data_IF_230936172470
#
_entry.id   IF_230936172470
#
_cell.length_a   1.000
_cell.length_b   1.000
_cell.length_c   1.000
_cell.angle_alpha   90.00
_cell.angle_beta   90.00
_cell.angle_gamma   90.00
#
_symmetry.space_group_name_H-M   'P 1'
#
loop_
_entity.id
_entity.type
_entity.pdbx_description
1 polymer ?
#
# COMPACT_ATOMS: atom_id res chain seq x y z
N UNK A 1 -4.54 -19.54 29.08
CA UNK A 1 -5.93 -19.78 29.23
C UNK A 1 -6.77 -19.22 29.61
N UNK A 2 -7.82 -18.71 28.89
CA UNK A 2 -8.85 -18.11 30.32
C UNK A 2 -9.99 -18.53 29.10
N UNK A 3 -10.81 -19.37 30.62
CA UNK A 3 -12.23 -20.05 30.40
C UNK A 3 -13.07 -19.01 29.83
N UNK A 4 -13.64 -19.16 29.47
CA UNK A 4 -15.34 -18.28 29.17
C UNK A 4 -16.18 -18.47 30.28
N UNK A 5 -16.63 -17.31 30.78
CA UNK A 5 -17.97 -17.15 31.55
C UNK A 5 -18.74 -17.99 31.29
N UNK A 6 -19.79 -18.53 31.59
CA UNK A 6 -21.07 -19.58 31.33
C UNK A 6 -21.99 -19.02 30.49
N UNK A 7 -22.86 -19.21 29.63
CA UNK A 7 -23.84 -19.03 29.00
C UNK A 7 -24.72 -18.61 30.08
N UNK A 8 -24.82 -17.36 29.97
CA UNK A 8 -26.32 -16.94 30.81
C UNK A 8 -26.26 -15.76 32.11
N UNK A 9 -24.88 -14.86 32.08
CA UNK A 9 -24.81 -14.07 32.75
C UNK A 9 -24.62 -12.57 32.34
N UNK A 10 -25.20 -12.00 32.16
CA UNK A 10 -24.83 -10.72 31.64
C UNK A 10 -24.56 -10.02 30.36
N UNK A 11 -24.95 -10.73 28.62
CA UNK A 11 -24.83 -10.19 28.24
C UNK A 11 -25.95 -8.97 27.41
N UNK A 12 -25.63 -8.22 26.79
CA UNK A 12 -26.57 -7.33 26.16
C UNK A 12 -27.74 -7.54 25.12
N UNK A 13 -28.59 -6.53 24.61
CA UNK A 13 -29.65 -7.54 23.65
C UNK A 13 -28.92 -7.78 22.55
N UNK A 14 -27.77 -6.43 22.31
CA UNK A 14 -27.20 -6.72 20.62
C UNK A 14 -26.36 -7.91 20.89
N UNK A 15 -25.95 -8.74 21.97
CA UNK A 15 -24.24 -9.87 22.52
C UNK A 15 -25.33 -10.91 21.91
N UNK A 16 -26.31 -11.09 22.42
CA UNK A 16 -27.32 -11.95 21.87
C UNK A 16 -27.78 -12.25 20.87
N UNK A 17 -28.01 -11.42 19.68
CA UNK A 17 -28.36 -11.93 18.25
C UNK A 17 -27.19 -13.07 17.76
N UNK A 18 -27.99 -13.47 17.02
CA UNK A 18 -26.93 -14.47 15.77
C UNK A 18 -25.57 -13.69 15.20
N UNK A 19 -24.87 -14.48 14.88
CA UNK A 19 -23.29 -14.10 14.48
C UNK A 19 -23.97 -13.24 13.23
N UNK A 20 -24.70 -13.97 12.39
CA UNK A 20 -24.99 -13.61 10.88
C UNK A 20 -25.70 -12.01 11.15
N UNK A 21 -26.51 -11.83 11.80
CA UNK A 21 -27.23 -10.67 12.39
C UNK A 21 -26.47 -9.77 12.49
N UNK A 22 -25.38 -9.88 13.88
CA UNK A 22 -24.19 -8.93 13.97
C UNK A 22 -23.29 -8.63 12.49
N UNK A 23 -23.32 -9.46 12.14
CA UNK A 23 -21.97 -9.61 10.91
C UNK A 23 -22.98 -7.90 9.72
N UNK A 24 -24.42 -8.78 9.59
CA UNK A 24 -25.24 -8.11 8.87
C UNK A 24 -25.26 -6.40 9.29
N UNK A 25 -25.45 -6.37 10.82
CA UNK A 25 -25.63 -4.78 11.40
C UNK A 25 -24.40 -4.26 10.78
N UNK A 26 -23.11 -4.83 11.69
CA UNK A 26 -21.78 -4.16 11.29
C UNK A 26 -21.05 -4.02 9.93
N UNK A 27 -21.99 -5.00 8.46
CA UNK A 27 -21.68 -4.51 7.08
C UNK A 27 -22.74 -3.46 6.87
N UNK A 28 -23.61 -3.16 7.82
CA UNK A 28 -24.88 -1.69 7.41
C UNK A 28 -23.70 -0.52 7.41
N UNK A 29 -23.44 -0.49 9.00
CA UNK A 29 -22.91 0.90 9.43
C UNK A 29 -21.20 0.73 9.28
N UNK A 30 -20.39 -0.03 8.98
CA UNK A 30 -19.10 -0.44 8.86
C UNK A 30 -18.46 0.59 9.79
N UNK A 31 -18.97 0.48 11.11
CA UNK A 31 -18.69 1.30 12.41
C UNK A 31 -17.64 0.33 13.19
N UNK A 32 -16.06 0.99 13.05
CA UNK A 32 -15.20 0.21 13.85
C UNK A 32 -15.36 -0.01 15.71
N UNK A 33 -16.38 1.16 15.71
CA UNK A 33 -16.57 0.83 17.55
C UNK A 33 -17.12 0.22 17.35
N UNK A 34 -18.01 -0.73 17.30
CA UNK A 34 -19.02 -1.82 17.42
C UNK A 34 -17.66 -2.89 17.83
N UNK A 35 -17.10 -3.40 16.87
CA UNK A 35 -15.94 -4.53 17.89
C UNK A 35 -15.14 -3.85 18.92
N UNK A 36 -15.13 -2.89 18.69
CA UNK A 36 -14.15 -2.36 20.18
C UNK A 36 -15.14 -2.10 21.50
N UNK A 37 -16.36 -1.77 21.40
CA UNK A 37 -17.27 -1.93 22.81
C UNK A 37 -17.59 -3.15 23.26
N UNK A 38 -17.07 -4.73 22.46
CA UNK A 38 -17.58 -5.71 22.85
C UNK A 38 -16.22 -6.40 22.98
N UNK A 39 -15.77 -7.62 23.15
CA UNK A 39 -15.34 -8.65 23.18
C UNK A 39 -16.02 -9.51 22.82
N UNK A 40 -17.06 -9.84 23.16
CA UNK A 40 -17.75 -11.06 22.26
C UNK A 40 -18.00 -10.42 20.92
N UNK A 41 -18.79 -9.38 20.70
CA UNK A 41 -18.36 -8.67 19.25
C UNK A 41 -17.49 -8.69 18.13
N UNK A 42 -16.25 -8.26 18.82
CA UNK A 42 -14.74 -8.52 18.68
C UNK A 42 -15.05 -9.38 18.18
N UNK A 43 -14.89 -10.90 18.59
CA UNK A 43 -14.33 -12.42 18.31
C UNK A 43 -15.34 -13.02 17.07
N UNK A 44 -16.88 -12.59 17.28
CA UNK A 44 -17.79 -12.75 16.00
C UNK A 44 -17.64 -12.02 15.11
N UNK A 45 -16.74 -10.92 15.02
CA UNK A 45 -16.30 -9.61 13.54
C UNK A 45 -15.21 -10.26 12.85
N UNK A 46 -14.40 -10.86 14.07
CA UNK A 46 -13.09 -11.23 13.87
C UNK A 46 -12.72 -12.31 12.74
N UNK A 47 -13.12 -12.49 11.72
CA UNK A 47 -13.68 -13.47 10.64
C UNK A 47 -12.43 -13.12 9.74
N UNK A 48 -11.50 -14.34 8.85
CA UNK A 48 -10.80 -13.50 7.74
C UNK A 48 -11.35 -13.45 6.25
N UNK A 49 -12.81 -13.77 6.06
CA UNK A 49 -13.74 -13.68 5.12
C UNK A 49 -14.22 -12.11 5.50
N UNK A 50 -14.61 -11.97 6.09
CA UNK A 50 -15.22 -10.35 7.06
C UNK A 50 -14.15 -9.21 6.80
N UNK A 51 -12.66 -9.42 7.23
CA UNK A 51 -11.54 -8.84 6.62
C UNK A 51 -11.47 -8.45 5.04
N UNK A 52 -11.51 -10.26 4.34
CA UNK A 52 -11.53 -9.82 3.12
C UNK A 52 -12.30 -8.93 2.27
N UNK A 53 -13.45 -9.16 2.60
CA UNK A 53 -14.38 -8.03 2.45
C UNK A 53 -14.52 -6.60 2.45
N UNK A 54 -14.23 -6.21 3.59
CA UNK A 54 -13.39 -4.82 3.95
C UNK A 54 -12.24 -4.23 3.11
N UNK A 55 -11.29 -5.35 3.33
CA UNK A 55 -10.08 -5.06 2.07
C UNK A 55 -10.91 -4.58 1.05
N UNK A 56 -11.65 -5.42 0.10
CA UNK A 56 -12.46 -5.19 -1.03
C UNK A 56 -13.17 -4.18 -1.15
N UNK A 57 -13.73 -3.62 -0.02
CA UNK A 57 -14.61 -2.54 -0.36
C UNK A 57 -13.75 -1.57 -0.13
N UNK A 58 -12.43 -0.97 0.72
CA UNK A 58 -11.96 -0.30 0.89
C UNK A 58 -11.04 0.35 0.36
N UNK A 59 -10.56 -0.99 -0.64
CA UNK A 59 -9.17 -0.78 -1.64
C UNK A 59 -9.34 -1.08 -3.01
N UNK A 60 -10.18 -1.56 -3.10
CA UNK A 60 -10.57 -1.32 -5.24
C UNK A 60 -10.31 -0.50 -5.58
N UNK A 61 -9.69 0.15 -6.74
CA UNK A 61 -9.38 1.32 -7.52
C UNK A 61 -11.07 1.64 -8.06
N UNK A 62 -11.54 2.72 -8.16
CA UNK A 62 -12.64 3.04 -8.26
C UNK A 62 -12.88 3.40 -10.54
N UNK A 63 -11.91 2.37 -10.96
CA UNK A 63 -12.32 2.63 -12.56
C UNK A 63 -13.53 2.47 -12.64
N UNK A 64 -13.92 3.37 -13.81
CA UNK A 64 -15.09 3.88 -14.68
C UNK A 64 -15.98 2.76 -14.81
N UNK A 65 -15.29 1.96 -15.53
CA UNK A 65 -15.63 0.30 -15.93
C UNK A 65 -16.04 -1.34 -14.33
N UNK A 66 -15.77 -0.48 -13.66
CA UNK A 66 -16.39 -0.98 -12.64
C UNK A 66 -17.33 -1.03 -12.11
N UNK A 67 -17.73 -0.43 -12.19
CA UNK A 67 -19.11 0.27 -11.98
C UNK A 67 -20.09 -0.99 -12.64
N UNK A 68 -19.84 -1.59 -13.76
CA UNK A 68 -20.82 -2.65 -14.43
C UNK A 68 -20.27 -3.64 -13.72
N UNK A 69 -21.18 -5.04 -13.64
CA UNK A 69 -20.44 -6.87 -14.01
C UNK A 69 -18.81 -6.95 -12.96
N UNK A 70 -18.78 -6.31 -11.96
CA UNK A 70 -17.02 -6.03 -11.61
C UNK A 70 -17.61 -6.44 -9.80
N UNK A 71 -18.18 -6.04 -9.36
CA UNK A 71 -18.60 -6.53 -7.80
C UNK A 71 -19.27 -7.27 -7.76
N UNK A 72 -19.07 -8.41 -8.40
CA UNK A 72 -20.37 -9.29 -8.17
C UNK A 72 -20.56 -10.04 -7.02
N UNK A 73 -21.66 -10.57 -6.22
CA UNK A 73 -22.23 -10.95 -5.07
C UNK A 73 -21.03 -12.14 -4.54
N UNK A 74 -20.37 -13.17 -4.97
CA UNK A 74 -19.35 -13.77 -4.50
C UNK A 74 -18.21 -12.99 -4.23
N UNK A 75 -17.27 -11.90 -5.27
CA UNK A 75 -16.83 -10.83 -4.96
C UNK A 75 -16.86 -10.12 -3.70
N UNK A 76 -18.00 -9.76 -3.49
CA UNK A 76 -18.46 -8.25 -2.79
C UNK A 76 -19.67 -8.46 -2.21
N UNK A 77 -20.15 -9.17 -1.76
CA UNK A 77 -21.66 -9.75 -1.12
C UNK A 77 -22.15 -8.49 -0.56
N UNK A 78 -23.45 -8.72 -0.76
CA UNK A 78 -24.78 -7.52 -0.19
C UNK A 78 -24.75 -7.77 1.66
N UNK A 79 -25.04 -6.99 2.36
CA UNK A 79 -25.14 -5.49 1.79
C UNK A 79 -24.16 -4.33 1.63
N UNK A 80 -22.51 -5.30 1.23
CA UNK A 80 -21.30 -4.13 0.83
C UNK A 80 -21.70 -3.49 -0.61
N UNK A 81 -21.50 -2.10 -0.89
CA UNK A 81 -21.32 -1.93 -1.96
C UNK A 81 -20.40 -0.76 -2.12
N UNK A 82 -19.76 -1.24 -3.09
CA UNK A 82 -18.31 -0.14 -3.16
C UNK A 82 -18.56 1.52 -3.87
N UNK A 83 -19.56 1.13 -4.63
CA UNK A 83 -20.16 2.46 -5.41
C UNK A 83 -21.07 3.24 -4.19
N UNK A 84 -21.90 2.66 -3.49
CA UNK A 84 -22.53 3.05 -2.06
C UNK A 84 -21.65 4.60 -1.16
N UNK A 85 -20.37 4.07 -1.22
CA UNK A 85 -19.71 4.99 -0.23
C UNK A 85 -18.99 6.01 -0.69
N UNK A 86 -19.62 7.40 -0.33
CA UNK A 86 -18.43 8.44 -0.98
C UNK A 86 -17.36 8.31 -0.57
N UNK A 87 -16.16 9.12 -0.97
CA UNK A 87 -14.92 9.56 -1.14
C UNK A 87 -14.27 9.17 0.37
N UNK A 88 -15.31 10.61 1.48
CA UNK A 88 -14.55 10.44 2.88
C UNK A 88 -14.90 9.31 3.36
N UNK A 89 -16.20 8.80 3.29
CA UNK A 89 -16.38 7.42 3.94
C UNK A 89 -15.40 6.37 3.51
N UNK A 90 -14.93 6.39 2.24
CA UNK A 90 -13.63 5.41 2.01
C UNK A 90 -12.60 5.64 3.03
N UNK A 91 -12.36 6.57 2.95
CA UNK A 91 -10.85 7.00 3.39
C UNK A 91 -10.79 6.47 4.90
N UNK A 92 -12.13 7.25 5.61
CA UNK A 92 -12.22 7.10 6.98
C UNK A 92 -11.88 5.14 6.96
N UNK A 93 -13.09 4.57 6.39
CA UNK A 93 -12.77 3.01 6.26
C UNK A 93 -11.29 2.42 6.08
N UNK A 94 -10.34 3.34 5.19
CA UNK A 94 -8.87 3.00 4.73
C UNK A 94 -8.15 3.34 6.07
N UNK A 95 -8.18 4.26 6.80
CA UNK A 95 -7.69 4.36 7.63
C UNK A 95 -7.93 3.28 8.90
N UNK A 96 -8.96 2.99 9.32
CA UNK A 96 -9.58 2.35 10.32
C UNK A 96 -8.71 0.87 10.32
N UNK A 97 -8.90 0.27 8.87
CA UNK A 97 -8.72 -0.99 8.56
C UNK A 97 -6.91 -1.05 8.29
N UNK A 98 -6.37 -0.07 8.07
CA UNK A 98 -5.02 0.23 7.83
C UNK A 98 -3.97 0.58 9.44
N UNK A 99 -5.22 1.12 11.01
CA UNK A 99 -4.72 1.13 12.05
C UNK A 99 -5.40 -0.04 12.51
N UNK A 100 -5.95 -1.82 11.90
CA UNK A 100 -6.66 -2.75 12.86
C UNK A 100 -5.14 -3.49 12.60
N UNK A 101 -4.85 -4.12 13.85
CA UNK A 101 -3.60 -5.46 13.87
C UNK A 101 -3.84 -6.50 12.74
N UNK A 102 -5.18 -6.42 12.66
CA UNK A 102 -5.52 -7.85 11.37
C UNK A 102 -5.04 -7.60 9.98
N UNK A 103 -4.89 -6.34 9.82
CA UNK A 103 -4.48 -5.48 8.62
C UNK A 103 -3.40 -6.02 8.61
N UNK A 104 -2.59 -6.83 7.73
CA UNK A 104 -1.28 -7.43 7.88
C UNK A 104 -0.78 -7.14 5.75
N UNK A 105 0.63 -7.27 5.44
CA UNK A 105 0.81 -7.81 4.67
C UNK A 105 0.02 -9.07 3.19
N UNK A 106 0.39 -10.21 4.66
CA UNK A 106 0.07 -11.54 3.86
C UNK A 106 -1.34 -11.37 3.30
N UNK A 107 -2.28 -10.63 4.52
CA UNK A 107 -3.91 -10.58 3.58
C UNK A 107 -3.82 -9.86 2.81
N UNK A 108 -2.87 -8.48 2.69
CA UNK A 108 -3.25 -7.58 1.64
C UNK A 108 -2.69 -8.28 0.19
N UNK A 109 -1.71 -8.73 0.55
CA UNK A 109 -1.31 -9.83 -0.57
C UNK A 109 -2.31 -10.59 -1.40
N UNK A 110 -3.05 -11.53 -0.29
CA UNK A 110 -4.11 -12.46 -0.63
C UNK A 110 -5.08 -11.79 -1.46
N UNK A 111 -5.82 -10.84 -0.68
CA UNK A 111 -6.71 -9.79 -1.46
C UNK A 111 -6.38 -9.35 -3.44
N UNK A 112 -4.90 -8.67 -3.19
CA UNK A 112 -4.48 -8.16 -4.34
C UNK A 112 -4.35 -9.44 -5.54
N UNK A 113 -3.98 -10.42 -5.17
CA UNK A 113 -4.00 -11.54 -6.24
C UNK A 113 -5.72 -11.97 -6.33
N UNK A 114 -6.30 -12.21 -5.45
CA UNK A 114 -8.11 -12.82 -5.46
C UNK A 114 -8.59 -11.43 -6.00
N UNK A 115 -8.49 -10.30 -5.98
CA UNK A 115 -8.64 -9.37 -7.15
C UNK A 115 -7.90 -8.89 -8.50
N UNK A 116 -6.82 -8.80 -8.65
CA UNK A 116 -6.57 -9.28 -10.13
C UNK A 116 -6.74 -10.25 -10.61
N UNK A 117 -6.98 -11.56 -10.57
CA UNK A 117 -7.62 -12.53 -10.94
C UNK A 117 -8.95 -12.53 -11.11
N UNK A 118 -10.08 -11.68 -10.30
CA UNK A 118 -10.96 -11.63 -10.68
C UNK A 118 -11.47 -10.36 -12.16
N UNK A 119 -10.80 -9.86 -11.83
CA UNK A 119 -10.80 -8.37 -12.78
C UNK A 119 -10.22 -9.63 -14.53
N UNK A 120 -9.00 -9.66 -14.40
CA UNK A 120 -8.54 -10.55 -15.65
C UNK A 120 -10.62 -11.21 -15.78
N UNK A 121 -10.71 -12.20 -14.97
CA UNK A 121 -11.02 -13.22 -15.66
C UNK A 121 -12.89 -12.43 -15.98
N UNK A 122 -13.18 -11.05 -15.60
CA UNK A 122 -14.06 -10.14 -15.77
C UNK A 122 -14.07 -9.44 -17.34
N UNK A 123 -12.60 -9.11 -16.86
CA UNK A 123 -12.86 -8.07 -18.46
C UNK A 123 -12.09 -8.52 -19.33
N UNK A 124 -11.16 -9.79 -19.45
CA UNK A 124 -10.85 -10.53 -20.74
C UNK A 124 -11.30 -11.39 -21.07
N UNK A 125 -12.67 -11.87 -20.90
CA UNK A 125 -14.29 -12.34 -21.08
C UNK A 125 -14.21 -13.03 -22.28
N UNK A 126 -14.15 -11.75 -23.10
CA UNK A 126 -14.53 -11.92 -24.92
C UNK A 126 -12.65 -11.49 -25.32
N UNK A 127 -12.01 -11.56 -24.51
CA UNK A 127 -10.55 -11.12 -25.60
C UNK A 127 -10.04 -12.27 -25.62
N UNK A 128 -9.54 -12.74 -27.11
CA UNK A 128 -8.62 -13.89 -26.83
C UNK A 128 -7.09 -13.61 -27.37
N UNK A 129 -6.28 -13.81 -26.41
CA UNK A 129 -5.06 -13.78 -26.17
C UNK A 129 -4.55 -14.79 -27.19
N UNK A 130 -3.43 -14.06 -27.54
CA UNK A 130 -2.12 -15.11 -28.56
C UNK A 130 -1.99 -16.53 -27.92
N UNK A 131 -2.09 -17.42 -28.73
CA UNK A 131 -1.74 -18.76 -28.03
C UNK A 131 -0.59 -18.99 -27.14
N UNK A 132 0.32 -18.13 -27.36
CA UNK A 132 1.75 -18.35 -26.64
C UNK A 132 1.68 -18.00 -25.07
N UNK A 133 0.50 -16.83 -25.06
CA UNK A 133 0.08 -15.60 -23.76
C UNK A 133 -0.61 -16.75 -23.16
N UNK A 134 -1.39 -17.85 -23.27
CA UNK A 134 -2.45 -18.29 -22.38
C UNK A 134 -1.72 -18.95 -21.18
N UNK A 135 -0.34 -19.59 -21.22
CA UNK A 135 0.06 -19.96 -20.23
C UNK A 135 1.00 -18.85 -19.33
N UNK A 136 0.81 -17.83 -19.71
CA UNK A 136 1.20 -16.76 -18.81
C UNK A 136 0.22 -16.18 -17.56
N UNK A 137 -1.36 -15.92 -18.11
CA UNK A 137 -1.96 -16.40 -17.22
C UNK A 137 -2.70 -17.17 -16.51
N UNK A 138 -2.64 -17.89 -16.60
CA UNK A 138 -2.87 -19.39 -16.23
C UNK A 138 -2.18 -19.41 -14.79
N UNK A 139 -0.91 -18.67 -15.51
CA UNK A 139 0.43 -19.11 -13.92
C UNK A 139 0.70 -18.18 -13.52
N UNK A 140 -0.53 -16.77 -13.59
CA UNK A 140 -0.57 -15.58 -12.62
C UNK A 140 -0.63 -15.66 -11.31
N UNK A 141 -0.96 -16.53 -10.22
CA UNK A 141 -1.27 -16.75 -9.49
C UNK A 141 0.59 -17.13 -8.46
N UNK A 142 1.17 -18.09 -9.25
CA UNK A 142 2.81 -18.22 -9.14
C UNK A 142 3.50 -17.09 -9.31
N UNK A 143 3.15 -16.14 -10.02
CA UNK A 143 3.76 -14.42 -10.19
C UNK A 143 3.89 -13.88 -8.72
N UNK A 144 2.88 -14.02 -8.24
CA UNK A 144 2.52 -13.32 -6.73
C UNK A 144 3.02 -13.73 -5.83
N UNK A 145 3.88 -14.95 -6.15
CA UNK A 145 4.62 -15.82 -4.71
C UNK A 145 5.89 -15.10 -5.14
N UNK A 146 6.49 -14.13 -5.85
CA UNK A 146 8.30 -13.75 -5.89
C UNK A 146 8.08 -12.48 -6.49
N UNK A 147 7.81 -11.58 -6.07
CA UNK A 147 7.94 -10.26 -6.26
C UNK A 147 9.45 -9.23 -6.57
N UNK A 148 10.40 -9.86 -6.45
CA UNK A 148 11.80 -9.54 -6.16
C UNK A 148 11.83 -8.72 -7.57
N UNK A 149 11.95 -8.83 -8.05
CA UNK A 149 12.03 -8.49 -9.61
C UNK A 149 10.87 -7.26 -10.63
N UNK A 150 9.71 -7.50 -9.87
CA UNK A 150 8.86 -6.84 -10.11
C UNK A 150 8.82 -5.28 -9.75
N UNK A 151 8.47 -4.01 -10.77
CA UNK A 151 8.39 -2.85 -10.29
C UNK A 151 7.79 -2.51 -9.43
N UNK A 152 9.07 -1.52 -8.28
CA UNK A 152 8.65 -1.67 -7.52
C UNK A 152 7.93 0.16 -7.20
N UNK A 153 7.88 0.95 -8.34
CA UNK A 153 7.89 2.03 -8.26
C UNK A 153 9.04 3.33 -7.71
N UNK A 154 10.29 2.86 -8.08
CA UNK A 154 11.51 3.73 -7.69
C UNK A 154 11.50 5.24 -8.40
N UNK A 155 10.94 4.93 -9.58
CA UNK A 155 11.02 6.24 -9.81
C UNK A 155 9.69 7.36 -9.84
N UNK A 156 8.83 6.87 -8.92
CA UNK A 156 7.96 7.54 -8.58
C UNK A 156 6.27 7.81 -9.34
N UNK A 157 6.57 6.59 -10.06
CA UNK A 157 5.76 6.11 -11.44
C UNK A 157 5.71 4.40 -11.71
N UNK A 158 4.76 3.72 -11.61
CA UNK A 158 4.77 2.62 -12.72
C UNK A 158 4.98 2.83 -14.04
N UNK A 159 6.09 1.66 -14.57
CA UNK A 159 6.70 1.10 -15.61
C UNK A 159 5.58 1.27 -16.26
N UNK A 160 5.35 0.30 -17.80
CA UNK A 160 5.07 0.05 -18.95
C UNK A 160 3.93 -1.61 -18.20
N UNK A 161 4.51 -2.22 -17.07
CA UNK A 161 3.52 -3.10 -16.56
C UNK A 161 4.96 -4.38 -16.73
N UNK A 162 5.03 -5.44 -15.42
CA UNK A 162 5.49 -6.51 -15.69
C UNK A 162 5.32 -7.67 -16.35
N UNK A 163 4.11 -7.52 -16.89
CA UNK A 163 3.58 -8.76 -17.67
C UNK A 163 2.58 -7.78 -19.29
N UNK A 164 3.05 -7.98 -20.31
CA UNK A 164 2.35 -7.34 -21.26
C UNK A 164 1.74 -7.96 -22.00
N UNK A 165 0.77 -8.71 -22.70
CA UNK A 165 0.41 -9.56 -23.70
C UNK A 165 -0.65 -8.79 -24.83
N UNK A 166 -0.81 -9.18 -25.72
CA UNK A 166 -1.38 -8.89 -26.74
C UNK A 166 -2.74 -9.99 -27.19
N UNK A 167 -4.08 -9.08 -26.58
CA UNK A 167 -5.59 -9.37 -26.86
C UNK A 167 -5.94 -9.03 -28.15
N UNK A 168 -7.67 -9.53 -28.47
CA UNK A 168 -7.95 -9.34 -29.52
C UNK A 168 -9.15 -9.37 -28.90
N UNK A 169 -10.66 -8.49 -28.79
CA UNK A 169 -11.57 -8.92 -29.33
C UNK A 169 -12.04 -9.67 -30.01
N UNK A 170 -13.62 -10.75 -29.79
CA UNK A 170 -13.98 -11.50 -30.36
C UNK A 170 -15.49 -10.62 -31.37
N UNK A 171 -15.71 -9.72 -30.53
CA UNK A 171 -16.82 -9.70 -31.44
C UNK A 171 -16.46 -8.34 -32.39
N UNK A 172 -15.53 -7.41 -31.74
CA UNK A 172 -14.76 -5.86 -32.54
C UNK A 172 -13.70 -6.68 -33.43
N UNK A 173 -13.24 -7.29 -33.42
CA UNK A 173 -12.20 -7.48 -34.00
C UNK A 173 -10.30 -6.78 -33.63
N UNK A 174 -10.87 -6.02 -32.80
CA UNK A 174 -10.01 -4.40 -32.40
C UNK A 174 -8.59 -5.20 -31.61
N UNK A 175 -7.65 -4.84 -31.91
CA UNK A 175 -6.41 -5.68 -31.07
C UNK A 175 -6.22 -4.54 -29.51
N UNK A 176 -6.01 -5.11 -28.14
CA UNK A 176 -6.28 -4.57 -27.09
C UNK A 176 -4.79 -5.33 -26.58
N UNK A 177 -4.05 -4.50 -25.74
CA UNK A 177 -2.89 -5.04 -24.94
C UNK A 177 -3.23 -4.89 -23.16
N UNK A 178 -2.82 -6.18 -22.80
CA UNK A 178 -3.23 -6.66 -21.23
C UNK A 178 -2.09 -6.10 -20.58
N UNK A 179 -2.13 -5.64 -19.46
CA UNK A 179 -1.18 -5.03 -18.64
C UNK A 179 -0.98 -5.68 -17.41
N UNK A 180 -0.21 -6.06 -16.42
CA UNK A 180 -0.42 -6.51 -15.52
C UNK A 180 1.02 -5.89 -14.33
N UNK A 181 0.93 -4.96 -12.96
CA UNK A 181 2.36 -4.94 -12.22
C UNK A 181 1.82 -5.59 -10.99
N UNK A 182 2.53 -6.26 -10.63
CA UNK A 182 2.25 -7.82 -9.91
C UNK A 182 2.38 -7.28 -8.04
N UNK A 183 3.62 -6.51 -8.24
CA UNK A 183 3.67 -5.53 -6.85
C UNK A 183 2.41 -4.33 -6.66
N UNK A 184 1.94 -3.79 -7.52
CA UNK A 184 1.48 -3.13 -6.88
C UNK A 184 -0.34 -3.23 -7.26
N UNK A 185 -0.84 -5.15 -7.91
CA UNK A 185 -2.11 -5.39 -7.77
C UNK A 185 -2.64 -5.02 -8.76
N UNK A 186 -1.80 -4.23 -9.78
CA UNK A 186 -2.65 -3.20 -10.53
C UNK A 186 -2.68 -4.70 -12.11
N UNK A 187 -3.82 -3.92 -12.86
CA UNK A 187 -4.54 -4.60 -13.84
C UNK A 187 -5.29 -4.05 -15.43
N UNK A 188 -4.52 -3.72 -16.23
CA UNK A 188 -5.49 -2.96 -17.08
C UNK A 188 -5.23 -3.50 -18.66
N UNK A 189 -6.55 -3.37 -19.62
CA UNK A 189 -6.76 -3.52 -20.20
C UNK A 189 -7.04 -2.35 -21.38
N UNK A 190 -5.82 -2.22 -22.50
CA UNK A 190 -5.79 -0.85 -23.25
C UNK A 190 -5.79 -1.49 -24.33
N UNK A 191 -7.18 0.00 -24.47
CA UNK A 191 -7.55 0.07 -26.10
C UNK A 191 -6.56 1.11 -27.07
N UNK A 192 -6.53 0.43 -28.30
CA UNK A 192 -5.19 1.22 -29.17
C UNK A 192 -5.87 2.50 -29.09
N UNK A 193 -5.01 3.06 -29.85
CA UNK A 193 -5.43 5.07 -29.42
C UNK A 193 -5.98 5.89 -28.79
N UNK A 194 -6.60 4.98 -27.70
CA UNK A 194 -6.94 5.89 -26.55
C UNK A 194 -6.16 5.91 -25.10
N UNK A 195 -5.84 7.53 -24.77
CA UNK A 195 -5.34 8.24 -23.62
C UNK A 195 -6.04 7.60 -22.32
N UNK A 196 -5.12 6.19 -22.24
CA UNK A 196 -4.85 5.65 -20.85
C UNK A 196 -4.71 6.03 -19.26
N UNK A 197 -5.64 6.34 -19.04
CA UNK A 197 -5.30 7.23 -17.32
C UNK A 197 -5.05 6.08 -15.93
N UNK A 198 -4.53 6.63 -15.04
CA UNK A 198 -4.59 6.01 -14.22
C UNK A 198 -6.05 5.53 -13.39
N UNK A 199 -7.02 6.25 -13.50
CA UNK A 199 -8.25 6.25 -13.53
C UNK A 199 -9.09 4.48 -14.49
N UNK A 200 -8.54 4.46 -15.69
CA UNK A 200 -8.56 3.18 -16.13
C UNK A 200 -7.91 1.84 -15.94
N UNK A 201 -7.34 2.09 -14.65
CA UNK A 201 -6.27 0.65 -13.64
C UNK A 201 -7.23 0.21 -12.79
N UNK A 202 -7.52 -1.04 -13.06
CA UNK A 202 -7.94 -2.28 -11.72
C UNK A 202 -7.22 -2.28 -10.46
N UNK A 203 -6.80 -2.01 -9.19
CA UNK A 203 -6.22 -2.00 -8.63
C UNK A 203 -6.88 -2.45 -7.16
N UNK A 204 -5.58 -3.14 -6.92
CA UNK A 204 -5.97 -3.40 -5.29
C UNK A 204 -4.36 -3.72 -4.43
N UNK A 205 -4.22 -2.97 -3.47
CA UNK A 205 -4.78 -1.87 -2.71
C UNK A 205 -4.49 -0.39 -3.45
N UNK A 206 -5.55 0.27 -3.56
CA UNK A 206 -5.74 1.88 -4.15
C UNK A 206 -6.56 2.58 -2.93
N UNK A 207 -5.55 3.81 -2.78
CA UNK A 207 -6.05 4.77 -2.05
C UNK A 207 -6.28 5.84 -2.94
N UNK A 208 -7.38 6.87 -2.42
CA UNK A 208 -8.10 8.01 -3.89
C UNK A 208 -6.54 9.06 -3.84
N UNK A 209 -6.68 9.39 -4.99
CA UNK A 209 -5.76 10.31 -5.48
C UNK A 209 -5.45 11.96 -4.42
N UNK A 210 -7.46 12.53 -4.27
CA UNK A 210 -7.49 13.25 -3.83
C UNK A 210 -7.75 13.68 -2.80
N UNK A 211 -7.81 12.17 -2.23
CA UNK A 211 -8.20 12.29 -0.54
C UNK A 211 -8.08 10.92 -0.14
N UNK A 212 -6.30 11.10 0.06
CA UNK A 212 -5.87 10.01 0.46
C UNK A 212 -5.84 9.09 2.04
N UNK A 213 -5.52 8.04 1.82
CA UNK A 213 -5.61 7.73 3.20
C UNK A 213 -4.40 7.60 4.06
N UNK A 214 -4.16 7.73 5.32
CA UNK A 214 -3.12 7.97 6.40
C UNK A 214 -2.21 7.05 6.47
N UNK A 215 -1.09 6.79 6.06
CA UNK A 215 -0.39 6.31 6.61
C UNK A 215 0.04 5.71 8.48
N UNK A 216 -0.50 3.99 8.40
CA UNK A 216 -0.72 4.20 9.93
C UNK A 216 0.76 4.05 10.96
N UNK A 217 0.31 4.60 11.71
CA UNK A 217 1.56 4.44 12.78
C UNK A 217 2.28 3.45 12.54
N UNK A 218 1.73 2.23 12.99
CA UNK A 218 1.88 0.54 12.89
C UNK A 218 3.10 0.83 12.39
N UNK A 219 3.45 1.54 11.05
CA UNK A 219 4.04 1.15 9.78
C UNK A 219 5.46 1.78 10.19
N UNK A 220 5.33 2.86 10.72
CA UNK A 220 6.41 3.54 11.36
C UNK A 220 6.86 3.88 12.08
N UNK A 221 7.54 2.64 12.91
CA UNK A 221 7.77 2.50 13.87
C UNK A 221 8.82 1.16 14.27
N UNK A 222 9.74 1.12 14.93
CA UNK A 222 10.06 -0.21 15.17
C UNK A 222 8.53 -1.65 15.85
N UNK A 223 9.02 -2.89 15.84
CA UNK A 223 10.62 -3.26 14.75
C UNK A 223 10.50 -3.68 13.51
N UNK A 224 11.31 -3.09 12.60
CA UNK A 224 11.62 -3.28 11.63
C UNK A 224 12.24 -4.45 10.73
N UNK A 225 11.16 -4.99 10.47
CA UNK A 225 11.07 -6.46 9.71
C UNK A 225 11.27 -6.10 8.16
N UNK A 226 11.63 -7.58 7.18
CA UNK A 226 10.72 -6.96 6.02
C UNK A 226 9.68 -7.51 5.31
N UNK A 227 9.22 -8.02 6.02
CA UNK A 227 7.65 -7.73 6.22
C UNK A 227 6.92 -6.14 6.31
N UNK A 228 7.77 -5.98 6.91
CA UNK A 228 6.56 -4.32 7.55
C UNK A 228 7.12 -3.68 6.50
N UNK A 229 8.81 -3.48 6.05
CA UNK A 229 8.74 -2.49 5.12
C UNK A 229 8.54 -2.36 3.74
N UNK A 230 8.07 -4.02 3.17
CA UNK A 230 7.68 -4.09 1.81
C UNK A 230 5.92 -3.90 2.40
N UNK A 231 5.44 -3.68 3.34
CA UNK A 231 4.09 -3.26 3.47
C UNK A 231 3.75 -1.93 3.43
N UNK A 232 4.91 -1.30 4.15
CA UNK A 232 5.25 0.26 3.84
C UNK A 232 5.46 0.90 2.34
N UNK A 233 6.32 0.31 1.77
CA UNK A 233 6.59 0.36 0.11
C UNK A 233 5.19 0.28 -0.76
N UNK A 234 4.43 -0.93 -0.61
CA UNK A 234 3.13 -0.79 -1.04
C UNK A 234 2.60 0.00 -1.04
N UNK A 235 2.29 0.42 -0.11
CA UNK A 235 1.36 1.96 0.57
C UNK A 235 2.23 3.06 0.16
N UNK A 236 3.38 3.29 0.15
CA UNK A 236 4.09 4.72 0.08
C UNK A 236 3.93 5.54 -0.74
N UNK A 237 3.33 5.59 -1.99
CA UNK A 237 2.88 6.19 -2.70
C UNK A 237 1.75 6.44 -2.88
N UNK A 238 0.75 5.64 -2.21
CA UNK A 238 -0.88 5.45 -2.43
C UNK A 238 -1.32 6.91 -0.90
N UNK A 239 -0.85 5.79 0.28
CA UNK A 239 -1.05 6.53 1.10
C UNK A 239 0.05 7.80 1.99
N UNK A 240 -0.61 8.74 2.78
CA UNK A 240 0.13 9.79 2.93
C UNK A 240 1.05 9.39 4.17
N UNK A 241 1.82 10.23 4.59
CA UNK A 241 2.98 10.02 5.83
C UNK A 241 2.96 11.23 6.06
N UNK A 242 3.20 12.38 5.61
CA UNK A 242 3.18 13.88 5.91
C UNK A 242 2.03 14.63 5.54
N UNK A 243 1.25 15.33 6.15
CA UNK A 243 0.50 16.35 5.68
C UNK A 243 0.71 17.28 4.94
N UNK A 244 1.70 17.91 5.15
CA UNK A 244 2.49 19.20 5.18
C UNK A 244 4.00 18.59 4.56
N UNK A 245 4.75 20.07 4.00
CA UNK A 245 6.15 19.61 4.12
C UNK A 245 7.14 20.32 5.27
N UNK A 246 6.73 20.41 6.60
CA UNK A 246 7.59 19.89 7.50
C UNK A 246 8.42 18.79 7.84
N UNK A 247 7.35 18.17 7.03
CA UNK A 247 7.85 16.44 6.61
C UNK A 247 8.19 15.83 8.50
N UNK A 248 7.35 16.03 9.25
CA UNK A 248 7.54 15.77 10.52
C UNK A 248 7.83 14.40 10.99
N UNK A 249 6.75 13.57 10.29
CA UNK A 249 6.75 12.11 10.70
C UNK A 249 8.01 11.36 10.10
N UNK A 250 7.98 11.41 8.66
CA UNK A 250 9.55 11.54 7.86
C UNK A 250 10.83 11.48 8.32
N UNK A 251 11.13 12.67 8.73
CA UNK A 251 12.06 13.50 9.42
C UNK A 251 12.34 12.59 10.86
N UNK A 252 11.00 12.20 11.52
CA UNK A 252 11.63 11.45 12.91
C UNK A 252 12.12 10.08 12.69
N UNK A 253 11.15 9.51 11.96
CA UNK A 253 12.15 7.88 11.48
C UNK A 253 13.19 7.58 11.25
N UNK A 254 13.53 8.80 9.81
CA UNK A 254 15.47 8.64 9.98
C UNK A 254 16.13 9.39 10.72
N UNK A 255 16.02 10.20 11.37
CA UNK A 255 16.78 10.63 12.74
C UNK A 255 16.78 9.45 13.88
N UNK A 256 15.74 8.62 14.03
CA UNK A 256 15.55 7.66 14.87
C UNK A 256 16.31 6.22 14.30
N UNK A 257 15.94 5.99 12.73
CA UNK A 257 17.15 5.16 12.40
C UNK A 257 18.52 5.28 12.38
N UNK A 258 18.77 6.69 12.50
CA UNK A 258 20.09 6.95 12.44
C UNK A 258 20.27 6.53 13.83
N UNK A 259 20.22 7.26 14.85
CA UNK A 259 20.56 7.15 16.45
C UNK A 259 20.67 5.73 16.72
N UNK A 260 20.15 4.77 16.11
CA UNK A 260 19.98 3.32 16.07
C UNK A 260 20.53 2.80 15.69
N UNK A 261 21.25 3.09 14.79
CA UNK A 261 22.38 2.57 13.79
C UNK A 261 22.40 1.45 12.84
N UNK A 262 21.24 1.87 12.53
CA UNK A 262 20.02 0.19 11.39
C UNK A 262 20.19 0.98 10.01
N UNK A 263 21.52 0.60 9.95
CA UNK A 263 22.06 1.33 8.42
C UNK A 263 21.24 0.27 6.99
N UNK A 264 20.74 -1.06 7.17
CA UNK A 264 19.91 -1.71 6.24
C UNK A 264 18.41 -0.78 6.17
N UNK A 265 18.02 -0.91 6.83
CA UNK A 265 16.54 -0.36 6.94
C UNK A 265 16.73 1.28 6.70
N UNK A 266 17.77 2.15 6.74
CA UNK A 266 17.92 3.34 6.77
C UNK A 266 18.47 3.14 4.95
N UNK A 267 18.98 2.60 4.26
CA UNK A 267 19.43 2.82 3.39
C UNK A 267 17.91 2.22 2.48
N UNK A 268 16.94 0.98 3.07
CA UNK A 268 15.62 0.69 2.35
C UNK A 268 14.78 2.38 2.39
N UNK A 269 14.83 2.98 3.24
CA UNK A 269 13.57 3.83 3.41
C UNK A 269 14.18 5.41 2.67
N UNK A 270 15.34 5.42 2.03
CA UNK A 270 16.00 6.50 1.78
C UNK A 270 15.77 6.35 -0.04
N UNK A 271 16.07 5.35 -0.62
CA UNK A 271 15.64 4.80 -1.29
C UNK A 271 13.62 5.13 -1.87
N UNK A 272 13.08 4.49 -1.19
CA UNK A 272 11.61 4.70 -1.34
C UNK A 272 10.71 5.79 -1.45
N UNK A 273 9.97 6.06 -2.48
CA UNK A 273 9.37 7.40 -2.28
C UNK A 273 7.96 7.32 -1.81
N UNK A 274 7.54 8.63 -1.11
CA UNK A 274 6.94 8.75 -0.22
C UNK A 274 6.03 9.42 -0.84
N UNK A 275 4.29 9.60 -0.11
CA UNK A 275 3.19 10.99 -0.65
C UNK A 275 2.97 11.62 0.83
N UNK A 276 3.21 12.98 0.60
CA UNK A 276 2.66 13.65 1.20
C UNK A 276 1.09 14.47 0.53
N UNK A 277 0.60 14.71 1.67
CA UNK A 277 -0.81 15.11 1.40
C UNK A 277 -1.15 16.49 0.53
N UNK A 278 -0.39 17.62 1.02
CA UNK A 278 0.54 18.39 0.38
C UNK A 278 1.18 18.54 -0.78
N UNK A 279 1.33 17.49 -1.41
CA UNK A 279 2.17 17.30 -2.42
C UNK A 279 1.39 16.32 -3.73
N UNK A 280 1.00 16.92 -5.05
CA UNK A 280 0.13 15.71 -5.94
C UNK A 280 1.09 14.76 -6.20
N UNK A 281 2.30 14.75 -6.14
CA UNK A 281 2.92 13.89 -6.82
C UNK A 281 4.12 13.27 -5.62
N UNK A 282 4.48 11.78 -5.86
CA UNK A 282 5.41 10.99 -4.92
C UNK A 282 6.52 11.54 -4.86
N UNK A 283 7.17 11.93 -3.53
CA UNK A 283 8.66 12.47 -3.44
C UNK A 283 9.29 11.51 -3.09
N UNK A 284 11.01 11.43 -2.88
CA UNK A 284 12.05 10.52 -2.81
C UNK A 284 11.44 10.98 -1.31
N UNK A 285 11.89 9.89 -0.12
CA UNK A 285 11.58 10.04 1.58
C UNK A 285 12.83 11.34 1.63
N UNK A 286 12.14 12.42 2.19
CA UNK A 286 12.55 13.38 2.50
C UNK A 286 13.88 13.32 3.66
N UNK A 287 15.10 14.02 2.85
CA UNK A 287 16.34 13.73 3.43
C UNK A 287 16.77 15.61 3.97
N UNK A 288 16.91 16.07 5.57
CA UNK A 288 16.89 17.25 6.02
C UNK A 288 18.28 17.71 6.37
N UNK A 289 18.68 18.65 6.75
CA UNK A 289 19.78 19.34 7.28
C UNK A 289 20.18 18.57 8.43
N UNK A 290 19.04 18.40 9.42
CA UNK A 290 19.15 17.20 10.60
C UNK A 290 19.71 16.22 10.55
N UNK A 291 19.22 15.32 9.45
CA UNK A 291 19.55 14.02 9.08
C UNK A 291 21.13 13.99 9.28
N UNK A 292 21.77 14.60 8.72
CA UNK A 292 23.16 14.58 8.55
C UNK A 292 24.02 15.31 9.60
N UNK A 293 23.66 15.97 10.55
CA UNK A 293 23.81 16.25 11.86
C UNK A 293 24.17 15.35 12.83
N UNK A 294 22.79 14.01 12.67
CA UNK A 294 22.75 13.40 13.84
C UNK A 294 23.27 12.04 13.34
N UNK A 295 23.60 12.19 11.61
CA UNK A 295 24.47 11.14 11.48
C UNK A 295 25.73 11.11 11.59
N UNK A 296 26.81 12.61 11.78
CA UNK A 296 27.63 13.11 12.11
C UNK A 296 27.44 13.19 13.71
N UNK A 297 26.65 13.29 14.75
CA UNK A 297 26.81 12.99 15.81
C UNK A 297 26.91 11.46 16.39
N UNK A 298 26.25 10.35 15.54
CA UNK A 298 26.31 9.41 15.74
C UNK A 298 27.06 8.25 15.24
N UNK A 299 28.11 8.95 14.55
CA UNK A 299 29.21 8.56 13.64
C UNK A 299 30.65 7.59 14.67
N UNK A 300 30.87 6.95 15.03
CA UNK A 300 31.66 6.13 15.90
C UNK A 300 32.83 6.12 14.57
N UNK A 301 33.12 5.92 13.67
CA UNK A 301 34.49 5.56 12.88
C UNK A 301 34.57 6.94 11.40
N UNK A 302 35.89 7.00 11.56
CA UNK A 302 36.00 7.34 10.10
C UNK A 302 35.38 6.07 8.50
N UNK A 303 34.51 6.87 8.05
CA UNK A 303 34.02 5.88 6.66
C UNK A 303 32.65 5.66 6.96
N UNK A 304 32.06 6.35 7.86
CA UNK A 304 30.36 6.22 8.57
C UNK A 304 29.62 5.67 7.30
N UNK A 305 28.78 4.61 7.04
CA UNK A 305 27.97 3.97 6.19
C UNK A 305 26.66 4.94 5.87
N UNK A 306 26.26 5.44 6.91
CA UNK A 306 25.45 6.71 6.91
C UNK A 306 25.69 7.45 6.25
N UNK A 307 27.10 8.49 6.74
CA UNK A 307 27.48 9.54 6.32
C UNK A 307 27.68 9.16 4.60
N UNK A 308 28.65 8.54 4.33
CA UNK A 308 28.52 7.85 3.00
C UNK A 308 27.81 8.11 2.07
N UNK A 309 26.58 7.38 2.23
CA UNK A 309 25.57 7.10 1.63
C UNK A 309 24.69 8.52 1.49
N UNK A 310 24.71 9.29 2.03
CA UNK A 310 23.94 10.46 2.26
C UNK A 310 25.02 11.45 1.30
N UNK A 311 26.46 11.87 1.67
CA UNK A 311 27.07 12.11 1.05
C UNK A 311 27.21 11.93 -0.72
N UNK A 312 26.97 10.36 -0.85
CA UNK A 312 26.93 9.81 -2.26
C UNK A 312 25.64 10.53 -2.88
N UNK A 313 25.17 10.06 -2.23
CA UNK A 313 23.58 10.55 -2.71
C UNK A 313 22.57 11.21 -2.53
N UNK A 314 23.07 12.50 -1.86
CA UNK A 314 22.10 13.36 -1.21
C UNK A 314 22.89 14.67 -0.77
N UNK A 315 24.06 14.60 -1.38
CA UNK A 315 24.87 16.00 -1.40
C UNK A 315 23.83 17.43 -1.65
N UNK A 316 22.92 17.17 -2.69
CA UNK A 316 22.41 18.63 -3.02
C UNK A 316 21.19 19.18 -1.82
N UNK A 317 20.95 18.53 -0.87
CA UNK A 317 19.74 17.92 -0.16
C UNK A 317 20.08 19.08 1.06
N UNK A 318 21.74 19.45 1.33
CA UNK A 318 22.44 20.33 1.94
C UNK A 318 22.68 22.00 1.63
N UNK A 319 21.44 22.78 2.10
CA UNK A 319 21.73 24.28 1.87
C UNK A 319 23.32 24.76 1.64
N UNK A 320 23.12 25.39 0.85
CA UNK A 320 24.51 25.91 0.53
C UNK A 320 25.34 27.05 1.53
N UNK A 321 24.58 27.45 2.08
CA UNK A 321 24.84 27.84 3.38
C UNK A 321 25.39 27.31 5.09
N UNK A 322 25.48 25.98 4.59
CA UNK A 322 26.11 25.42 5.70
C UNK A 322 27.43 24.49 5.06
N UNK A 323 28.26 25.42 4.79
CA UNK A 323 29.47 25.02 4.29
C UNK A 323 30.13 24.27 5.47
N UNK A 324 30.31 24.68 6.76
CA UNK A 324 31.02 23.66 7.77
C UNK A 324 30.34 22.44 8.03
N UNK A 325 29.14 22.16 7.72
CA UNK A 325 28.65 20.72 7.78
C UNK A 325 28.55 19.83 6.51
N UNK A 326 29.54 20.71 5.50
CA UNK A 326 30.13 19.74 4.09
C UNK A 326 31.38 19.35 4.36
N UNK A 327 32.09 20.20 5.20
CA UNK A 327 33.30 20.25 5.19
C UNK A 327 33.42 19.07 6.24
N UNK A 328 32.76 19.03 7.30
CA UNK A 328 32.59 17.76 8.24
C UNK A 328 32.37 16.83 8.12
N UNK A 329 31.65 16.66 6.76
CA UNK A 329 30.99 15.42 6.35
C UNK A 329 32.18 14.92 5.65
N UNK A 330 32.56 15.71 4.90
CA UNK A 330 33.84 15.04 3.35
C UNK A 330 34.88 14.57 4.57
N UNK A 331 35.52 15.07 5.45
CA UNK A 331 36.53 14.74 6.75
C UNK A 331 36.07 13.43 7.14
N UNK A 332 34.70 13.11 7.48
CA UNK A 332 34.39 11.93 8.22
C UNK A 332 34.30 10.66 7.17
N UNK A 333 33.86 11.16 5.73
CA UNK A 333 33.42 10.40 4.91
C UNK A 333 34.54 9.83 4.17
N UNK A 334 36.42 10.08 4.57
CA UNK A 334 37.09 9.75 3.86
C UNK A 334 37.41 10.19 2.63
N UNK A 335 36.38 11.34 1.73
CA UNK A 335 36.57 11.53 0.91
C UNK A 335 37.73 12.89 0.68
N UNK A 336 38.91 12.83 0.44
CA UNK A 336 39.86 13.77 0.65
C UNK A 336 39.38 14.99 -0.39
N UNK A 337 39.27 15.97 -0.35
CA UNK A 337 38.85 17.57 -1.74
C UNK A 337 39.37 17.16 -2.70
N UNK A 338 39.09 16.82 -3.77
CA UNK A 338 38.76 16.72 -5.44
C UNK A 338 39.21 18.21 -5.40
#
# INVERSE_FOLDING_TARGET
MNQLSPPGQNRCHLENLPVEILQEIFFRCLEFNLPRASLYISRVLSDPTVYTWLIRLAFSSANESSKRDFFTPDFLPPPLAFFALSEPQRRDLQNEILASRWCTLPLMRKCQREYVEHAIRRKCRNLDLAPEDHSALANISSRFSNLENCDKGWGGSRSKGDLILKARDRNTDVDYKVAVWFHFGAFQVRKPNKLVTDLDVFRLPCCLPDLPARMPNKLLGRPWTDTKLEFLQLLSMDAYIDADDTFTRSRRILRQVIRDRDFATFQRLIHMRIRCQCYKYPVRWPVLPNHFQVALKYADEYDDPFIKLLVEQRWEEIPANLLHLKDQLMSKAGMSHI
#
